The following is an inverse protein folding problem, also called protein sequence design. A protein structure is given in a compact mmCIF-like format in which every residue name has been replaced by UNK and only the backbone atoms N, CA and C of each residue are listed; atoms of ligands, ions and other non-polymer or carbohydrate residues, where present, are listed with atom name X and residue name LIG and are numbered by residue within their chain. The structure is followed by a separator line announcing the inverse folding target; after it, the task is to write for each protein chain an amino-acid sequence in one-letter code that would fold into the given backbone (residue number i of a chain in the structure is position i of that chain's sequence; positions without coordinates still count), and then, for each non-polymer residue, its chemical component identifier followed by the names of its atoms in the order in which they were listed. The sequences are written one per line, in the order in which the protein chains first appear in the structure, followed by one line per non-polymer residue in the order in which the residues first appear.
data_IF_617819289091
#
_entry.id   IF_617819289091
#
_cell.length_a   1.000
_cell.length_b   1.000
_cell.length_c   1.000
_cell.angle_alpha   90.00
_cell.angle_beta   90.00
_cell.angle_gamma   90.00
#
_symmetry.space_group_name_H-M   'P 1'
#
loop_
_entity.id
_entity.type
_entity.pdbx_description
1 polymer ?
#
# COMPACT_ATOMS: atom_id res chain seq x y z
N UNK A 1 -19.10 13.55 24.62
CA UNK A 1 -17.81 13.86 23.53
C UNK A 1 -19.20 14.16 22.26
N UNK A 2 -18.91 15.48 21.63
CA UNK A 2 -19.80 15.78 20.09
C UNK A 2 -18.56 16.73 19.34
N UNK A 3 -18.85 16.86 18.20
CA UNK A 3 -17.75 17.53 17.39
C UNK A 3 -17.59 17.22 15.54
N UNK A 4 -16.74 17.76 14.98
CA UNK A 4 -16.09 17.52 14.16
C UNK A 4 -14.74 17.02 14.73
N UNK A 5 -14.45 15.53 13.86
CA UNK A 5 -13.03 14.82 14.51
C UNK A 5 -12.28 14.99 12.42
N UNK A 6 -11.62 15.88 12.49
CA UNK A 6 -10.77 16.04 11.43
C UNK A 6 -9.48 14.73 11.09
N UNK A 7 -9.63 14.22 10.29
CA UNK A 7 -9.11 12.56 10.22
C UNK A 7 -8.09 13.19 8.40
N UNK A 8 -6.92 12.78 8.32
CA UNK A 8 -5.79 12.57 7.47
C UNK A 8 -5.42 11.08 7.15
N UNK A 9 -6.06 11.05 5.97
CA UNK A 9 -4.68 9.52 5.73
C UNK A 9 -4.91 9.03 4.29
N UNK A 10 -3.91 8.12 4.10
CA UNK A 10 -3.41 7.97 2.65
C UNK A 10 -4.74 7.17 1.75
N UNK A 11 -4.99 8.03 0.49
CA UNK A 11 -6.32 7.05 -0.31
C UNK A 11 -6.10 5.56 -0.03
N UNK A 12 -4.92 4.61 -0.44
CA UNK A 12 -4.54 3.23 -0.52
C UNK A 12 -5.25 2.75 0.85
N UNK A 13 -4.94 3.22 1.83
CA UNK A 13 -4.85 2.46 3.25
C UNK A 13 -5.87 2.68 3.70
N UNK A 14 -6.78 4.16 3.37
CA UNK A 14 -7.78 4.09 4.26
C UNK A 14 -9.06 3.42 4.19
N UNK A 15 -9.33 3.04 2.73
CA UNK A 15 -10.63 2.58 2.09
C UNK A 15 -10.93 0.77 3.15
N UNK A 16 -9.91 0.28 2.68
CA UNK A 16 -10.05 -1.03 3.55
C UNK A 16 -9.93 -1.56 4.65
N UNK A 17 -9.32 -0.13 5.74
CA UNK A 17 -9.28 -0.88 7.17
C UNK A 17 -9.86 0.31 7.73
N UNK A 18 -8.69 1.50 7.04
CA UNK A 18 -9.66 2.26 8.36
C UNK A 18 -10.57 2.97 8.74
N UNK A 19 -11.40 2.64 7.58
CA UNK A 19 -12.97 3.06 7.59
C UNK A 19 -13.49 2.31 8.69
N UNK A 20 -13.56 1.07 8.95
CA UNK A 20 -14.70 0.04 9.52
C UNK A 20 -13.72 0.13 11.02
N UNK A 21 -12.71 1.14 11.35
CA UNK A 21 -12.38 1.69 12.50
C UNK A 21 -13.05 2.93 12.61
N UNK A 22 -13.14 3.91 12.33
CA UNK A 22 -13.47 5.10 12.36
C UNK A 22 -15.14 4.87 12.21
N UNK A 23 -15.75 3.87 11.49
CA UNK A 23 -17.34 3.42 11.31
C UNK A 23 -17.85 2.94 12.83
N UNK A 24 -16.81 2.30 13.60
CA UNK A 24 -17.07 1.78 14.64
C UNK A 24 -16.77 2.73 15.88
N UNK A 25 -16.07 3.54 15.96
CA UNK A 25 -16.22 4.71 16.56
C UNK A 25 -17.11 5.60 16.81
N UNK A 26 -17.35 5.78 15.21
CA UNK A 26 -18.87 7.35 15.34
C UNK A 26 -20.13 6.17 16.07
N UNK A 27 -19.98 4.94 15.51
CA UNK A 27 -21.29 4.32 15.80
C UNK A 27 -21.24 3.69 17.88
N UNK A 28 -20.08 4.18 18.09
CA UNK A 28 -19.73 4.32 20.15
C UNK A 28 -19.97 5.92 20.07
N UNK A 29 -19.90 6.75 19.91
CA UNK A 29 -19.62 8.35 19.94
C UNK A 29 -20.80 9.09 18.59
N UNK A 30 -22.05 9.08 18.78
CA UNK A 30 -22.89 9.64 17.73
C UNK A 30 -22.85 11.05 17.36
N UNK A 31 -22.65 11.59 18.37
CA UNK A 31 -22.29 12.81 18.41
C UNK A 31 -21.10 13.70 17.67
N UNK A 32 -19.97 12.58 17.26
CA UNK A 32 -19.09 12.81 16.39
C UNK A 32 -19.53 12.79 14.97
N UNK A 33 -19.10 13.80 14.36
CA UNK A 33 -18.46 14.41 12.69
C UNK A 33 -17.16 13.93 12.11
N UNK A 34 -17.16 12.77 11.86
CA UNK A 34 -15.78 12.69 11.08
C UNK A 34 -15.52 13.60 9.78
N UNK A 35 -14.35 14.28 9.91
CA UNK A 35 -13.96 15.05 8.58
C UNK A 35 -13.06 14.54 8.04
N UNK A 36 -13.10 13.39 6.69
CA UNK A 36 -12.26 12.57 6.20
C UNK A 36 -11.53 13.45 4.92
N UNK A 37 -10.16 13.77 5.10
CA UNK A 37 -9.26 14.37 4.18
C UNK A 37 -8.59 12.85 3.73
N UNK A 38 -8.33 12.77 2.11
CA UNK A 38 -7.17 11.96 1.70
C UNK A 38 -6.14 12.66 1.06
N UNK A 39 -5.14 12.16 1.51
CA UNK A 39 -3.83 12.65 0.96
C UNK A 39 -2.57 12.02 1.02
N UNK A 40 -1.55 11.57 0.23
CA UNK A 40 -0.67 10.89 0.50
C UNK A 40 0.67 11.79 0.42
N UNK A 41 0.54 12.96 0.77
CA UNK A 41 1.16 14.25 0.81
C UNK A 41 1.11 14.51 2.60
N UNK A 42 2.46 14.36 3.26
CA UNK A 42 2.29 14.71 4.26
C UNK A 42 2.59 16.35 4.38
N UNK A 43 1.29 17.10 5.07
CA UNK A 43 1.28 18.54 5.22
C UNK A 43 1.84 18.57 6.56
N UNK A 44 1.15 19.77 6.86
CA UNK A 44 1.67 20.49 8.10
C UNK A 44 0.22 20.36 8.99
N UNK A 45 0.45 18.73 9.77
CA UNK A 45 -1.05 18.38 10.87
C UNK A 45 -1.00 19.80 11.58
N UNK A 46 -0.42 19.82 12.19
CA UNK A 46 -0.81 20.97 13.36
C UNK A 46 -1.45 22.53 13.05
N UNK A 47 -0.56 22.60 11.82
CA UNK A 47 -1.19 24.17 11.04
C UNK A 47 -2.58 23.72 10.59
N UNK A 48 -2.62 22.42 9.87
CA UNK A 48 -4.07 22.04 9.39
C UNK A 48 -5.21 21.44 10.57
N UNK A 49 -4.81 22.08 11.56
CA UNK A 49 -5.88 21.27 12.74
C UNK A 49 -6.21 20.35 12.26
N UNK A 50 -5.21 19.38 12.03
CA UNK A 50 -5.77 18.03 11.90
C UNK A 50 -5.82 17.03 13.42
N UNK A 51 -6.92 16.04 13.95
CA UNK A 51 -6.78 15.33 14.68
C UNK A 51 -6.42 14.17 15.34
N UNK A 52 -6.53 13.70 14.31
CA UNK A 52 -5.76 12.33 13.77
C UNK A 52 -5.64 12.38 12.35
N UNK A 53 -3.96 12.12 11.93
CA UNK A 53 -3.89 11.29 10.85
C UNK A 53 -2.71 10.29 10.40
N UNK A 54 -3.38 9.37 9.56
CA UNK A 54 -2.83 8.34 9.40
C UNK A 54 -1.46 7.97 8.43
N UNK A 55 -0.50 7.30 8.07
CA UNK A 55 0.47 7.57 7.55
C UNK A 55 1.19 6.00 7.43
N UNK A 56 1.67 5.44 5.77
CA UNK A 56 2.89 4.49 5.87
C UNK A 56 3.86 5.64 5.99
N UNK A 57 4.86 4.62 6.43
CA UNK A 57 6.27 4.66 6.55
C UNK A 57 6.84 5.34 8.06
N UNK A 58 8.05 5.81 7.97
CA UNK A 58 8.43 5.99 9.04
C UNK A 58 7.67 6.83 10.43
N UNK A 59 7.95 7.27 11.19
CA UNK A 59 7.62 8.23 12.28
C UNK A 59 7.25 9.69 12.08
N UNK A 60 6.29 10.12 11.74
CA UNK A 60 6.12 11.89 11.88
C UNK A 60 7.57 12.67 12.31
N UNK A 61 7.38 14.28 11.99
CA UNK A 61 8.12 14.94 12.71
C UNK A 61 7.81 15.37 13.65
N UNK A 62 8.93 16.07 14.81
CA UNK A 62 8.81 17.07 16.00
C UNK A 62 6.79 16.99 16.03
N UNK A 63 6.46 17.12 17.42
CA UNK A 63 5.49 17.95 18.04
C UNK A 63 3.83 16.96 17.64
N UNK A 64 4.14 16.02 17.11
CA UNK A 64 2.73 14.85 17.52
C UNK A 64 3.15 13.57 17.67
N UNK A 65 2.16 13.11 18.08
CA UNK A 65 2.06 11.77 19.49
C UNK A 65 1.86 10.66 18.50
N UNK A 66 2.77 9.74 18.11
CA UNK A 66 2.95 8.93 16.55
C UNK A 66 2.89 7.55 18.03
N UNK A 67 1.66 6.99 17.31
CA UNK A 67 1.52 5.43 17.63
C UNK A 67 1.78 4.18 16.32
N UNK A 68 2.31 3.26 16.30
CA UNK A 68 1.93 2.35 15.01
C UNK A 68 0.63 1.32 15.44
N UNK A 69 0.29 0.99 14.55
CA UNK A 69 -1.00 0.56 14.00
C UNK A 69 -0.62 -0.77 14.09
N UNK A 70 -0.15 -0.89 12.58
CA UNK A 70 0.27 -2.24 11.87
C UNK A 70 1.38 -2.26 11.16
N UNK A 71 2.22 -3.50 10.68
CA UNK A 71 2.73 -3.69 10.07
C UNK A 71 1.88 -4.28 8.50
N UNK A 72 2.34 -3.02 7.23
CA UNK A 72 1.85 -3.42 5.77
C UNK A 72 2.93 -4.49 5.26
N UNK A 73 2.48 -5.64 4.62
CA UNK A 73 3.25 -6.37 4.26
C UNK A 73 3.20 -6.16 2.41
N UNK A 74 4.21 -5.71 1.92
CA UNK A 74 4.37 -6.13 0.00
C UNK A 74 4.21 -7.25 -0.42
N UNK A 75 3.37 -7.43 -1.45
CA UNK A 75 3.30 -9.18 -2.10
C UNK A 75 3.17 -8.86 -3.41
N UNK A 76 4.12 -9.71 -3.95
CA UNK A 76 4.20 -9.71 -5.57
C UNK A 76 3.16 -10.37 -5.88
N UNK A 77 2.57 -9.55 -7.06
CA UNK A 77 1.20 -10.25 -7.75
C UNK A 77 0.97 -10.24 -9.11
N UNK A 78 0.57 -11.45 -9.87
CA UNK A 78 0.00 -11.13 -10.70
C UNK A 78 -1.66 -11.72 -11.13
N UNK A 79 -2.13 -10.83 -12.32
CA UNK A 79 -3.73 -11.95 -12.64
C UNK A 79 -3.18 -13.21 -13.49
N UNK A 80 -4.15 -14.02 -13.50
CA UNK A 80 -3.86 -14.91 -14.02
C UNK A 80 -3.92 -14.96 -15.43
N UNK A 81 -4.37 -14.32 -16.15
CA UNK A 81 -4.03 -13.65 -17.57
C UNK A 81 -2.56 -13.48 -18.13
N UNK A 82 -1.69 -12.77 -16.93
CA UNK A 82 -0.45 -12.24 -17.16
C UNK A 82 -0.08 -13.95 -17.04
N UNK A 83 0.12 -14.51 -16.36
CA UNK A 83 0.33 -15.73 -15.85
C UNK A 83 0.25 -16.94 -17.36
N UNK A 84 -0.88 -16.69 -17.33
CA UNK A 84 -1.06 -17.74 -18.85
C UNK A 84 -0.39 -17.41 -20.25
N UNK A 85 0.16 -15.57 -20.13
CA UNK A 85 0.81 -15.36 -21.20
C UNK A 85 2.06 -15.58 -21.28
N UNK A 86 3.06 -15.26 -20.56
CA UNK A 86 4.55 -15.03 -20.20
C UNK A 86 4.67 -15.25 -18.58
N UNK A 87 4.03 -16.62 -18.24
CA UNK A 87 4.39 -17.92 -17.43
C UNK A 87 4.57 -16.77 -15.96
N UNK A 88 4.92 -17.60 -15.01
CA UNK A 88 5.42 -17.44 -13.67
C UNK A 88 7.06 -16.90 -13.13
N UNK A 89 7.56 -15.67 -12.85
CA UNK A 89 9.03 -15.70 -12.43
C UNK A 89 9.37 -17.00 -11.31
N UNK A 90 10.43 -17.91 -12.12
CA UNK A 90 10.45 -18.89 -11.53
C UNK A 90 11.61 -18.52 -10.49
N UNK A 91 12.31 -17.06 -10.07
CA UNK A 91 12.73 -16.56 -8.80
C UNK A 91 12.77 -15.40 -9.20
N UNK A 92 13.96 -14.53 -8.35
CA UNK A 92 14.03 -13.35 -8.10
C UNK A 92 14.52 -12.70 -9.10
N UNK A 93 15.93 -13.31 -9.86
CA UNK A 93 16.26 -12.72 -10.66
C UNK A 93 15.58 -12.61 -12.07
N UNK A 94 14.54 -14.04 -12.46
CA UNK A 94 13.42 -13.68 -13.38
C UNK A 94 12.67 -12.22 -13.59
N UNK A 95 12.38 -11.40 -12.56
CA UNK A 95 11.76 -10.49 -12.08
C UNK A 95 12.41 -9.48 -13.76
N UNK A 96 13.16 -9.41 -13.83
CA UNK A 96 14.25 -8.93 -14.75
C UNK A 96 13.70 -8.65 -16.52
N UNK A 97 13.28 -9.91 -16.70
CA UNK A 97 12.17 -10.59 -18.03
C UNK A 97 10.66 -10.05 -17.60
N UNK A 98 10.11 -9.84 -16.73
CA UNK A 98 9.27 -9.71 -16.46
C UNK A 98 8.41 -7.93 -17.17
N UNK A 99 7.58 -7.53 -16.78
CA UNK A 99 6.78 -6.20 -17.01
C UNK A 99 6.47 -6.36 -15.72
N UNK A 100 6.55 -5.57 -15.30
CA UNK A 100 6.44 -4.92 -13.32
C UNK A 100 5.78 -3.43 -13.77
N UNK A 101 4.78 -3.27 -12.56
CA UNK A 101 4.83 -1.96 -12.18
C UNK A 101 5.52 -1.46 -11.37
N UNK A 102 6.04 -0.25 -11.30
CA UNK A 102 6.52 0.87 -9.73
C UNK A 102 5.90 1.72 -9.61
N UNK A 103 5.61 1.95 -8.19
CA UNK A 103 5.31 2.96 -7.21
C UNK A 103 5.92 4.30 -7.22
N UNK A 104 5.28 5.35 -7.50
CA UNK A 104 6.28 6.99 -7.38
C UNK A 104 5.58 7.60 -6.49
N UNK A 105 6.19 7.58 -5.08
CA UNK A 105 5.21 8.23 -4.26
C UNK A 105 5.28 9.74 -4.10
N UNK A 106 3.93 10.02 -4.16
CA UNK A 106 3.81 11.31 -4.00
C UNK A 106 3.90 12.40 -3.30
N UNK A 107 4.74 12.16 -2.25
CA UNK A 107 5.64 13.39 -1.52
C UNK A 107 7.22 13.70 -2.10
N UNK A 108 7.73 12.61 -2.21
CA UNK A 108 9.12 12.51 -2.44
C UNK A 108 9.27 12.66 -4.43
N UNK A 109 8.33 12.00 -5.14
CA UNK A 109 8.36 11.75 -6.82
C UNK A 109 9.33 10.87 -7.17
N UNK A 110 10.34 10.31 -6.07
CA UNK A 110 10.88 8.68 -6.19
C UNK A 110 10.29 7.70 -6.33
N UNK A 111 10.78 6.73 -7.34
CA UNK A 111 9.79 5.69 -7.69
C UNK A 111 10.93 4.94 -6.35
N UNK A 112 9.40 3.96 -5.48
CA UNK A 112 9.67 3.04 -4.42
C UNK A 112 10.10 1.96 -4.99
N UNK A 113 11.32 1.31 -4.61
CA UNK A 113 12.13 -0.21 -5.02
C UNK A 113 11.13 -0.84 -4.68
N UNK A 114 11.01 -2.57 -5.15
CA UNK A 114 10.46 -3.40 -4.47
C UNK A 114 11.22 -3.81 -3.54
N UNK A 115 10.85 -4.37 -2.78
CA UNK A 115 11.70 -5.00 -1.33
C UNK A 115 11.42 -6.21 -1.36
N UNK A 116 12.82 -7.37 -1.18
CA UNK A 116 12.35 -9.09 -1.26
C UNK A 116 13.29 -9.14 -0.05
N UNK A 117 12.75 -10.61 0.77
CA UNK A 117 13.82 -10.76 1.45
C UNK A 117 14.83 -11.83 0.82
N UNK A 118 15.88 -11.90 1.30
CA UNK A 118 17.21 -12.38 0.70
C UNK A 118 17.62 -13.25 2.22
N UNK A 119 17.72 -14.18 2.40
CA UNK A 119 17.78 -14.93 3.79
C UNK A 119 17.62 -14.00 5.00
N UNK A 120 18.21 -13.15 5.78
CA UNK A 120 17.71 -12.99 6.82
C UNK A 120 17.28 -10.89 6.73
N UNK A 121 17.73 -10.61 5.44
CA UNK A 121 18.10 -9.56 5.30
C UNK A 121 16.87 -9.04 4.11
N UNK A 122 16.55 -7.85 4.37
CA UNK A 122 15.58 -7.12 3.54
C UNK A 122 16.47 -6.67 1.99
N UNK A 123 15.97 -6.68 1.00
CA UNK A 123 17.26 -6.28 -0.28
C UNK A 123 16.06 -5.31 -1.40
N UNK A 124 16.57 -4.28 -1.77
CA UNK A 124 15.91 -3.56 -2.80
C UNK A 124 15.93 -4.04 -4.13
N UNK A 125 14.96 -4.89 -5.31
CA UNK A 125 15.14 -5.22 -5.73
C UNK A 125 14.64 -4.54 -7.30
N UNK A 126 15.79 -4.05 -8.09
CA UNK A 126 15.22 -3.89 -9.52
C UNK A 126 14.49 -4.24 -10.44
N UNK A 127 13.34 -3.84 -11.01
CA UNK A 127 12.79 -4.26 -11.94
C UNK A 127 12.66 -3.27 -12.66
N UNK A 128 12.20 -4.31 -13.84
CA UNK A 128 11.95 -3.41 -15.62
C UNK A 128 10.25 -2.66 -15.51
N UNK A 129 10.40 -1.21 -14.93
CA UNK A 129 8.81 -0.93 -15.25
C UNK A 129 8.44 -1.10 -16.98
N UNK A 130 7.33 -1.48 -16.92
CA UNK A 130 5.96 -1.14 -17.44
C UNK A 130 4.94 0.09 -17.50
N UNK A 131 4.87 0.05 -16.21
CA UNK A 131 4.04 0.62 -15.89
C UNK A 131 4.75 1.82 -14.48
N UNK A 132 4.70 3.03 -14.38
CA UNK A 132 4.58 3.55 -13.27
C UNK A 132 3.58 4.51 -12.72
N UNK A 133 3.11 4.50 -11.48
CA UNK A 133 2.00 5.54 -10.92
C UNK A 133 2.27 5.69 -9.64
N UNK A 134 1.86 6.54 -9.33
CA UNK A 134 1.52 7.44 -7.69
C UNK A 134 -0.12 6.98 -7.62
N UNK A 135 -0.51 6.70 -7.64
CA UNK A 135 -1.78 5.50 -7.42
C UNK A 135 -1.89 4.39 -7.10
N UNK A 136 -1.87 3.87 -5.79
CA UNK A 136 -2.43 2.79 -5.52
C UNK A 136 -3.80 1.62 -6.72
N UNK A 137 -4.47 2.11 -6.50
CA UNK A 137 -5.50 1.77 -6.97
C UNK A 137 -5.56 1.75 -8.37
N UNK A 138 -4.53 2.46 -9.71
CA UNK A 138 -4.09 2.47 -10.97
C UNK A 138 -3.91 0.95 -11.15
N UNK A 139 -2.22 1.44 -10.02
CA UNK A 139 -1.57 -0.11 -10.20
C UNK A 139 -1.85 -1.44 -9.80
N UNK A 140 -3.26 -1.83 -8.68
CA UNK A 140 -3.79 -2.94 -8.75
C UNK A 140 -4.58 -2.97 -10.26
N UNK A 141 -5.53 -2.03 -10.91
CA UNK A 141 -6.10 -2.38 -12.29
C UNK A 141 -5.34 -2.86 -12.89
N UNK A 142 -4.09 -2.21 -13.24
CA UNK A 142 -3.23 -2.64 -14.38
C UNK A 142 -2.49 -3.87 -14.23
N UNK A 143 -2.32 -4.30 -12.86
CA UNK A 143 -1.94 -5.99 -12.30
C UNK A 143 -3.03 -7.10 -12.60
N UNK A 144 -4.43 -6.53 -12.06
CA UNK A 144 -5.82 -7.37 -12.32
C UNK A 144 -5.90 -7.41 -13.94
N UNK A 145 -5.97 -6.15 -14.67
CA UNK A 145 -5.88 -6.44 -16.08
C UNK A 145 -4.88 -7.42 -17.07
N UNK A 146 -4.10 -8.19 -16.18
CA UNK A 146 -2.73 -8.55 -16.86
C UNK A 146 -1.69 -8.42 -17.17
N UNK A 147 -1.65 -6.53 -17.17
CA UNK A 147 -0.45 -6.06 -18.33
C UNK A 147 0.55 -5.87 -17.40
N UNK A 148 0.92 -6.19 -16.53
CA UNK A 148 2.15 -6.30 -15.38
C UNK A 148 1.96 -7.06 -14.07
N UNK A 149 3.27 -7.28 -13.53
CA UNK A 149 3.46 -7.97 -11.77
C UNK A 149 3.26 -6.84 -11.53
N UNK A 150 2.67 -6.74 -10.23
CA UNK A 150 3.13 -5.79 -9.13
C UNK A 150 3.29 -6.00 -8.07
N UNK A 151 3.92 -5.44 -7.10
CA UNK A 151 4.16 -5.52 -5.32
C UNK A 151 3.30 -4.24 -4.64
N UNK A 152 2.30 -5.40 -4.64
CA UNK A 152 0.79 -4.68 -4.16
C UNK A 152 0.83 -4.89 -2.31
N UNK A 153 0.16 -3.69 -1.48
CA UNK A 153 0.14 -3.62 -0.45
C UNK A 153 -0.89 -4.83 -0.19
N UNK A 154 -0.43 -6.01 1.33
CA UNK A 154 -1.33 -7.31 1.31
C UNK A 154 -2.49 -6.77 1.54
N UNK A 155 -2.78 -5.61 2.19
CA UNK A 155 -4.14 -5.58 2.57
C UNK A 155 -5.30 -5.29 1.79
N UNK A 156 -4.43 -4.62 0.29
CA UNK A 156 -5.39 -4.28 -0.76
C UNK A 156 -5.24 -5.60 -1.59
N UNK A 157 -4.25 -6.52 -1.61
CA UNK A 157 -4.51 -7.59 -3.06
C UNK A 157 -4.79 -8.43 -2.23
N UNK A 158 -5.39 -8.57 -0.74
CA UNK A 158 -5.83 -9.73 -0.14
C UNK A 158 -7.58 -10.06 -0.59
N UNK A 159 -8.22 -9.66 -0.85
CA UNK A 159 -9.68 -9.77 -1.28
C UNK A 159 -9.50 -10.20 -2.84
N UNK A 160 -8.62 -9.52 -3.66
CA UNK A 160 -8.49 -10.36 -4.85
C UNK A 160 -7.78 -11.83 -4.84
N UNK A 161 -6.72 -11.85 -4.15
CA UNK A 161 -6.29 -13.27 -3.78
C UNK A 161 -7.11 -14.31 -3.38
N UNK A 162 -8.37 -13.62 -1.99
CA UNK A 162 -9.34 -14.66 -2.26
C UNK A 162 -9.88 -15.17 -3.54
N UNK A 163 -10.00 -14.07 -3.85
CA UNK A 163 -11.22 -14.25 -5.17
C UNK A 163 -10.48 -14.77 -6.33
N UNK A 164 -9.17 -15.18 -6.19
CA UNK A 164 -8.53 -15.86 -7.34
C UNK A 164 -8.64 -14.92 -8.42
N UNK A 165 -8.47 -13.74 -8.40
CA UNK A 165 -7.93 -12.75 -9.61
C UNK A 165 -6.96 -12.29 -9.45
N UNK A 166 -5.96 -12.43 -8.17
CA UNK A 166 -4.52 -12.32 -8.55
C UNK A 166 -3.52 -13.35 -7.79
N UNK A 167 -2.97 -14.14 -7.79
CA UNK A 167 -1.71 -15.09 -7.90
C UNK A 167 -0.65 -14.68 -6.73
N UNK A 168 -0.03 -14.79 -5.74
CA UNK A 168 0.62 -14.26 -5.25
C UNK A 168 1.76 -15.43 -5.56
N UNK A 169 2.96 -14.21 -5.70
CA UNK A 169 4.05 -14.90 -6.30
C UNK A 169 5.56 -14.53 -5.54
N UNK A 170 6.46 -15.61 -5.88
CA UNK A 170 7.83 -15.48 -5.02
C UNK A 170 8.04 -15.25 -3.28
N UNK A 171 6.55 -16.33 -2.73
CA UNK A 171 5.86 -15.60 -1.34
C UNK A 171 7.35 -16.14 -0.20
N UNK A 172 8.23 -17.06 -0.91
CA UNK A 172 9.22 -17.27 0.22
C UNK A 172 10.02 -15.66 0.04
N UNK A 173 10.13 -15.31 -0.47
CA UNK A 173 10.63 -13.73 -0.40
C UNK A 173 9.79 -13.08 0.13
N UNK A 174 8.95 -12.80 0.39
CA UNK A 174 8.18 -11.69 1.06
C UNK A 174 8.61 -11.06 2.44
N UNK A 175 8.96 -10.32 2.60
CA UNK A 175 9.41 -9.17 3.88
C UNK A 175 8.65 -9.93 4.97
N UNK A 176 8.97 -10.04 6.02
CA UNK A 176 8.33 -10.46 7.30
C UNK A 176 7.24 -8.80 7.93
N UNK A 177 8.00 -8.05 7.43
CA UNK A 177 7.47 -6.64 7.95
C UNK A 177 8.44 -5.56 6.74
N UNK A 178 7.09 -4.80 6.64
CA UNK A 178 7.40 -3.18 6.05
C UNK A 178 6.84 -2.30 7.28
N UNK A 179 8.54 -1.72 8.23
CA UNK A 179 8.52 -0.65 8.98
C UNK A 179 8.93 0.51 8.14
#
# INVERSE_FOLDING_TARGET
ISGPLRIVGPRSTFQPVLWRLIDEFCGQYPGIVPEIQLEDRVGNWVEDRVDVGFRLGLSPHEGVIARRLFAVQLIICAAPDYLRARGAPGSVAALQSHRCSVFRNPGTGQIVPWRLKSGNDEVQQPVVPAICTNDEMLELNAVLAGRVLGQLAGLTAAPYIRAKQLVPLLVDHIPDRYS
#
